data_IF_328297678254
#
_entry.id   IF_328297678254
#
_cell.length_a   1.000
_cell.length_b   1.000
_cell.length_c   1.000
_cell.angle_alpha   90.00
_cell.angle_beta   90.00
_cell.angle_gamma   90.00
#
_symmetry.space_group_name_H-M   'P 1'
#
loop_
_entity.id
_entity.type
_entity.pdbx_description
1 polymer ?
#
# COMPACT_ATOMS: atom_id res chain seq x y z
N UNK A 1 21.23 -8.07 19.14
CA UNK A 1 20.58 -8.38 17.73
C UNK A 1 19.38 -8.17 17.89
N UNK A 2 19.29 -7.12 16.66
CA UNK A 2 17.99 -6.46 16.01
C UNK A 2 17.45 -7.43 15.50
N UNK A 3 16.47 -8.31 15.84
CA UNK A 3 15.67 -8.98 14.82
C UNK A 3 15.12 -8.13 13.52
N UNK A 4 15.94 -8.65 12.43
CA UNK A 4 15.90 -8.07 11.28
C UNK A 4 14.30 -8.72 10.72
N UNK A 5 13.54 -7.33 10.72
CA UNK A 5 12.49 -7.25 10.38
C UNK A 5 12.21 -8.04 9.19
N UNK A 6 10.97 -9.05 9.06
CA UNK A 6 10.52 -10.16 8.28
C UNK A 6 10.66 -9.49 6.55
N UNK A 7 10.13 -8.46 6.58
CA UNK A 7 10.35 -7.08 5.26
C UNK A 7 12.36 -7.48 4.40
N UNK A 8 13.23 -6.92 5.07
CA UNK A 8 14.20 -7.04 5.13
C UNK A 8 14.84 -8.53 4.83
N UNK A 9 14.28 -9.73 5.31
CA UNK A 9 14.50 -10.91 4.92
C UNK A 9 14.61 -11.18 3.64
N UNK A 10 13.02 -10.95 3.91
CA UNK A 10 12.14 -11.05 1.96
C UNK A 10 12.57 -9.80 0.79
N UNK A 11 13.63 -9.11 1.83
CA UNK A 11 13.82 -8.57 0.36
C UNK A 11 15.51 -9.14 0.19
N UNK A 12 15.93 -9.71 0.88
CA UNK A 12 17.19 -10.05 0.71
C UNK A 12 16.58 -12.05 -0.06
N UNK A 13 15.56 -12.25 -0.21
CA UNK A 13 15.50 -13.96 -0.36
C UNK A 13 14.34 -13.86 -2.05
N UNK A 14 14.53 -12.84 -2.49
CA UNK A 14 13.77 -12.82 -3.97
C UNK A 14 12.73 -11.61 -4.14
N UNK A 15 11.58 -11.95 -4.99
CA UNK A 15 10.63 -10.74 -5.38
C UNK A 15 9.64 -10.87 -4.64
N UNK A 16 9.68 -9.06 -3.72
CA UNK A 16 9.17 -9.03 -2.65
C UNK A 16 7.93 -8.06 -2.98
N UNK A 17 6.79 -8.15 -2.23
CA UNK A 17 5.43 -7.16 -2.75
C UNK A 17 5.77 -5.45 -2.95
N UNK A 18 6.69 -5.50 -2.81
CA UNK A 18 7.88 -4.13 -3.26
C UNK A 18 7.62 -3.83 -5.13
N UNK A 19 7.36 -5.51 -6.05
CA UNK A 19 8.21 -5.68 -6.55
C UNK A 19 7.15 -6.20 -7.51
N UNK A 20 5.79 -6.45 -7.46
CA UNK A 20 5.21 -7.09 -7.92
C UNK A 20 3.44 -5.86 -7.88
N UNK A 21 2.78 -5.84 -6.19
CA UNK A 21 1.90 -5.24 -5.61
C UNK A 21 1.83 -4.05 -5.86
N UNK A 22 0.73 -3.45 -6.59
CA UNK A 22 0.44 -1.98 -6.94
C UNK A 22 0.23 -1.35 -5.72
N UNK A 23 0.73 -0.37 -4.50
CA UNK A 23 0.54 0.16 -3.68
C UNK A 23 0.11 1.35 -3.77
N UNK A 24 -1.56 1.76 -3.45
CA UNK A 24 -2.16 2.79 -3.73
C UNK A 24 -1.54 3.56 -2.38
N UNK A 25 -1.95 4.30 -2.72
CA UNK A 25 -0.87 6.37 -1.57
C UNK A 25 -2.10 7.02 -1.39
N UNK A 26 -2.86 6.91 -0.24
CA UNK A 26 -3.55 8.16 0.42
C UNK A 26 -3.52 9.49 0.28
N UNK A 27 -4.17 10.41 0.34
CA UNK A 27 -3.90 11.85 0.48
C UNK A 27 -3.48 11.95 1.48
N UNK A 28 -3.48 11.29 3.11
CA UNK A 28 -2.47 11.37 4.14
C UNK A 28 -1.29 10.56 3.62
N UNK A 29 -0.88 9.55 3.41
CA UNK A 29 0.31 8.60 2.61
C UNK A 29 0.96 10.21 1.85
N UNK A 30 0.19 10.34 0.87
CA UNK A 30 1.58 11.46 0.22
C UNK A 30 1.81 12.74 1.03
N UNK A 31 1.05 13.35 2.27
CA UNK A 31 1.58 14.10 2.50
C UNK A 31 2.51 13.96 4.23
N UNK A 32 2.38 12.61 4.67
CA UNK A 32 3.24 11.92 5.22
C UNK A 32 4.76 11.65 5.00
N UNK A 33 4.53 10.94 3.65
CA UNK A 33 5.38 10.86 2.68
C UNK A 33 6.43 11.80 2.57
N UNK A 34 6.12 12.64 2.04
CA UNK A 34 6.34 14.12 1.29
C UNK A 34 7.16 14.84 2.86
N UNK A 35 6.23 15.11 3.54
CA UNK A 35 7.09 15.73 5.20
C UNK A 35 8.08 15.15 4.74
N UNK A 36 8.03 13.50 5.01
CA UNK A 36 9.50 12.94 6.02
C UNK A 36 11.03 12.69 4.92
N UNK A 37 10.22 12.86 3.54
CA UNK A 37 11.62 12.82 2.15
C UNK A 37 11.63 14.25 1.87
N UNK A 38 11.33 15.75 2.18
CA UNK A 38 10.76 16.80 1.75
C UNK A 38 11.01 16.68 0.49
N UNK A 39 9.75 15.82 -0.49
CA UNK A 39 9.42 16.25 -1.58
C UNK A 39 7.77 15.04 -2.07
N UNK A 40 7.60 15.28 -3.30
CA UNK A 40 6.24 15.17 -3.59
C UNK A 40 6.03 14.04 -4.63
N UNK A 41 7.46 13.82 -5.65
CA UNK A 41 7.70 13.27 -6.55
C UNK A 41 7.22 12.08 -7.04
N UNK A 42 7.14 10.90 -6.02
CA UNK A 42 7.21 9.41 -5.18
C UNK A 42 6.17 8.71 -5.87
N UNK A 43 4.68 9.35 -6.09
CA UNK A 43 3.58 8.62 -6.65
C UNK A 43 2.99 8.88 -8.13
N UNK A 44 2.19 8.27 -8.36
CA UNK A 44 2.25 8.57 -9.96
C UNK A 44 0.21 8.04 -9.73
N UNK A 45 -0.57 9.38 -10.55
CA UNK A 45 -1.64 8.44 -11.20
C UNK A 45 -1.53 7.40 -13.14
N UNK A 46 -2.38 6.80 -12.33
CA UNK A 46 -2.30 5.40 -13.16
C UNK A 46 -3.63 4.59 -13.39
N UNK A 47 -4.04 4.15 -14.62
CA UNK A 47 -4.72 3.00 -14.42
C UNK A 47 -3.93 1.37 -14.03
N UNK A 48 -4.52 0.96 -12.90
CA UNK A 48 -3.94 -0.32 -13.02
C UNK A 48 -3.48 -1.26 -13.74
N UNK A 49 -2.57 -2.15 -14.08
CA UNK A 49 -1.74 -3.09 -14.61
C UNK A 49 -2.55 -4.17 -14.60
N UNK A 50 -2.97 -4.76 -13.85
CA UNK A 50 -4.09 -5.86 -13.67
C UNK A 50 -5.47 -5.49 -13.12
N UNK A 51 -6.49 -6.38 -13.88
CA UNK A 51 -7.63 -6.23 -13.81
C UNK A 51 -8.59 -6.19 -12.51
N UNK A 52 -7.64 -7.06 -11.94
CA UNK A 52 -7.98 -7.65 -10.59
C UNK A 52 -8.54 -6.55 -9.77
N UNK A 53 -7.58 -5.84 -9.62
CA UNK A 53 -7.33 -4.28 -8.90
C UNK A 53 -8.45 -3.47 -9.49
N UNK A 54 -9.35 -3.31 -10.79
CA UNK A 54 -10.52 -2.73 -11.08
C UNK A 54 -11.45 -3.40 -10.98
N UNK A 55 -11.70 -4.50 -10.38
CA UNK A 55 -12.91 -5.57 -9.70
C UNK A 55 -12.85 -5.91 -8.36
N UNK A 56 -12.82 -4.29 -7.65
CA UNK A 56 -13.22 -5.05 -6.55
C UNK A 56 -14.82 -4.66 -5.79
N UNK A 57 -15.53 -5.62 -6.48
CA UNK A 57 -16.83 -5.69 -6.54
C UNK A 57 -17.40 -6.18 -4.86
N UNK A 58 -16.27 -6.63 -3.82
CA UNK A 58 -16.48 -7.07 -2.50
C UNK A 58 -16.12 -5.43 -1.74
N UNK A 59 -15.91 -4.52 -1.97
CA UNK A 59 -15.33 -3.47 -1.34
C UNK A 59 -15.60 -1.99 -2.57
N UNK A 60 -16.90 -1.56 -2.15
CA UNK A 60 -17.32 -0.67 -2.63
C UNK A 60 -17.02 1.01 -2.77
N UNK A 61 -16.67 1.06 -1.52
CA UNK A 61 -16.11 2.36 -0.92
C UNK A 61 -14.75 2.62 -1.48
N UNK A 62 -13.69 0.91 -1.72
CA UNK A 62 -12.75 1.00 -2.74
C UNK A 62 -12.81 1.48 -4.11
N UNK A 63 -13.74 0.74 -4.76
CA UNK A 63 -14.35 1.14 -6.01
C UNK A 63 -14.45 2.55 -6.36
N UNK A 64 -15.33 2.87 -5.56
CA UNK A 64 -15.88 4.36 -5.66
C UNK A 64 -14.59 5.66 -5.39
N UNK A 65 -14.31 5.63 -4.51
CA UNK A 65 -13.36 6.67 -3.95
C UNK A 65 -11.64 6.81 -4.57
N UNK A 66 -11.25 4.81 -4.31
CA UNK A 66 -9.62 4.94 -5.11
C UNK A 66 -9.48 5.40 -6.45
N UNK A 67 -10.15 5.23 -7.20
CA UNK A 67 -10.73 5.13 -8.61
C UNK A 67 -11.10 6.72 -8.95
N UNK A 68 -10.31 7.41 -9.70
CA UNK A 68 -10.81 8.79 -10.41
C UNK A 68 -11.60 8.47 -11.44
N UNK A 69 -12.45 9.83 -12.23
CA UNK A 69 -13.80 9.02 -13.26
C UNK A 69 -13.05 9.18 -14.08
N UNK A 70 -11.39 9.16 -14.65
CA UNK A 70 -10.72 8.57 -15.93
C UNK A 70 -10.33 7.49 -15.68
N UNK A 71 -10.76 6.70 -14.39
CA UNK A 71 -10.19 5.13 -14.02
C UNK A 71 -9.17 5.35 -13.44
N UNK A 72 -8.02 6.09 -13.48
CA UNK A 72 -7.07 6.67 -12.71
C UNK A 72 -6.70 6.27 -11.61
N UNK A 73 -5.87 5.69 -10.96
CA UNK A 73 -5.89 5.89 -9.47
C UNK A 73 -4.44 6.20 -8.98
N UNK A 74 -4.19 6.62 -7.58
CA UNK A 74 -3.16 7.52 -7.19
C UNK A 74 -2.04 6.21 -6.45
N UNK A 75 -0.74 5.75 -7.07
CA UNK A 75 0.10 4.82 -6.51
C UNK A 75 1.58 5.59 -6.64
N UNK A 76 2.26 4.71 -5.85
CA UNK A 76 3.28 4.40 -5.00
C UNK A 76 4.35 3.92 -6.95
N UNK A 77 5.10 5.78 -7.35
CA UNK A 77 6.17 5.04 -8.46
C UNK A 77 6.69 3.75 -8.37
N UNK A 78 7.09 3.46 -9.47
CA UNK A 78 8.13 2.25 -9.56
C UNK A 78 9.12 2.28 -10.26
N UNK A 79 10.74 1.97 -10.36
CA UNK A 79 11.96 1.74 -10.88
C UNK A 79 11.84 1.16 -12.33
N UNK A 80 12.73 1.86 -12.78
CA UNK A 80 12.70 0.25 -14.46
C UNK A 80 13.09 -0.40 -14.14
N UNK A 81 12.20 -1.70 -13.67
CA UNK A 81 12.84 -3.04 -13.06
C UNK A 81 11.48 -3.34 -12.08
N UNK A 82 10.67 -2.65 -12.02
CA UNK A 82 9.15 -2.94 -11.26
C UNK A 82 9.68 -2.94 -9.39
N UNK A 83 10.58 -2.76 -9.26
CA UNK A 83 11.15 -1.89 -7.55
C UNK A 83 10.37 -0.82 -7.44
N UNK A 84 9.83 -0.81 -6.10
CA UNK A 84 8.86 -0.08 -5.66
C UNK A 84 9.91 1.45 -5.30
N UNK A 85 10.07 2.49 -5.55
CA UNK A 85 10.87 3.41 -5.40
C UNK A 85 11.28 4.20 -4.10
N UNK A 86 10.87 3.51 -2.60
CA UNK A 86 10.99 3.06 -1.68
C UNK A 86 12.15 2.24 -1.20
N UNK A 87 12.27 1.10 -2.29
CA UNK A 87 13.21 -0.24 -1.67
C UNK A 87 14.61 0.39 -1.85
N UNK A 88 15.11 0.27 -1.04
CA UNK A 88 16.53 0.00 -0.40
C UNK A 88 17.02 -1.29 -0.29
N UNK A 89 18.77 -1.23 -0.48
CA UNK A 89 19.18 -2.35 -0.12
C UNK A 89 19.28 -3.26 0.63
N UNK A 90 18.40 -2.32 2.00
CA UNK A 90 18.23 -2.97 3.12
C UNK A 90 16.51 -3.42 3.44
N UNK A 91 15.93 -3.21 2.45
CA UNK A 91 14.37 -3.41 2.43
C UNK A 91 13.84 -1.97 2.41
N UNK A 92 12.84 -1.40 2.90
CA UNK A 92 12.11 -0.38 2.58
C UNK A 92 12.50 1.04 3.33
N UNK A 93 12.83 2.03 2.85
CA UNK A 93 13.81 3.03 2.99
C UNK A 93 12.80 4.11 4.09
N UNK A 94 11.36 3.81 4.16
CA UNK A 94 11.00 4.84 4.64
C UNK A 94 10.05 3.93 6.34
N UNK A 95 10.64 4.34 7.32
CA UNK A 95 10.37 3.87 8.85
C UNK A 95 8.89 3.62 8.89
N UNK A 96 9.18 2.62 9.63
CA UNK A 96 7.35 2.04 9.88
C UNK A 96 5.71 3.26 9.69
N UNK A 97 6.35 3.78 10.52
CA UNK A 97 5.15 4.76 11.31
C UNK A 97 5.06 6.13 9.29
N UNK A 98 6.02 6.15 8.81
CA UNK A 98 6.09 6.90 7.60
C UNK A 98 5.61 6.05 6.48
N UNK A 99 5.34 4.84 6.19
CA UNK A 99 5.07 3.60 4.99
C UNK A 99 3.45 4.08 4.90
N UNK A 100 3.42 3.64 3.75
CA UNK A 100 1.63 3.50 2.72
C UNK A 100 0.81 2.81 3.93
N UNK A 101 -0.65 3.09 4.26
CA UNK A 101 -1.17 2.34 4.93
C UNK A 101 -1.35 0.55 4.49
N UNK A 102 -1.79 0.75 3.44
CA UNK A 102 -1.52 -0.84 2.28
C UNK A 102 -0.41 -1.39 3.13
N UNK A 103 0.73 -0.55 3.33
CA UNK A 103 2.02 -1.46 3.47
C UNK A 103 2.71 -2.17 4.91
N UNK A 104 1.68 -1.27 5.71
CA UNK A 104 1.26 -1.46 7.35
C UNK A 104 -0.01 -2.27 7.35
N UNK A 105 -0.69 -2.79 6.82
CA UNK A 105 -1.78 -3.52 6.84
C UNK A 105 -1.28 -4.81 6.31
N UNK A 106 -0.66 -5.15 5.00
CA UNK A 106 0.34 -6.23 4.37
C UNK A 106 0.79 -6.94 5.53
N UNK A 107 0.37 -8.18 5.54
CA UNK A 107 -0.06 -9.22 4.77
C UNK A 107 -1.55 -9.57 5.51
N UNK A 108 -2.32 -8.66 5.83
CA UNK A 108 -3.82 -8.80 5.93
C UNK A 108 -4.61 -8.60 4.90
N UNK A 109 -5.48 -9.94 4.62
CA UNK A 109 -6.43 -9.21 3.83
C UNK A 109 -7.74 -8.25 4.25
N UNK A 110 -8.08 -7.64 3.32
CA UNK A 110 -9.25 -6.55 4.18
C UNK A 110 -10.06 -6.09 3.09
N UNK A 111 -11.14 -5.41 3.25
CA UNK A 111 -12.52 -4.71 3.13
C UNK A 111 -13.17 -3.80 3.58
N UNK A 112 -13.77 -2.86 3.05
CA UNK A 112 -14.37 -1.90 4.07
C UNK A 112 -14.75 -2.04 5.29
N UNK A 113 -15.27 -3.24 5.51
CA UNK A 113 -15.97 -3.89 6.53
C UNK A 113 -14.69 -4.45 8.07
N UNK A 114 -13.39 -4.63 7.36
CA UNK A 114 -12.41 -4.63 8.30
C UNK A 114 -11.52 -5.61 7.85
N UNK A 115 -10.41 -5.66 8.63
CA UNK A 115 -9.34 -7.11 8.44
C UNK A 115 -10.22 -7.97 8.37
N UNK A 116 -9.97 -9.38 7.47
CA UNK A 116 -10.22 -10.60 6.96
C UNK A 116 -9.08 -11.66 7.56
N UNK A 117 -10.07 -12.99 8.01
CA UNK A 117 -9.51 -13.57 8.70
C UNK A 117 -7.98 -13.97 8.16
N UNK A 118 -8.11 -14.40 6.99
CA UNK A 118 -7.44 -15.17 5.81
C UNK A 118 -6.43 -14.00 5.35
N UNK A 119 -4.59 -14.47 4.92
CA UNK A 119 -3.41 -13.26 4.52
C UNK A 119 -3.95 -13.17 3.24
N UNK A 120 -3.18 -12.40 2.51
CA UNK A 120 -3.31 -11.94 1.29
C UNK A 120 -2.60 -12.89 0.61
N UNK A 121 -3.64 -13.36 -0.64
CA UNK A 121 -2.15 -15.02 -1.45
C UNK A 121 -0.99 -13.83 -2.05
N UNK A 122 -0.14 -14.81 -1.84
CA UNK A 122 1.34 -13.96 -2.61
C UNK A 122 2.39 -14.01 -1.10
N UNK A 123 1.87 -14.17 -0.15
CA UNK A 123 3.11 -14.10 1.04
C UNK A 123 4.20 -15.41 0.91
N UNK A 124 5.60 -15.53 1.45
CA UNK A 124 6.15 -16.91 1.17
C UNK A 124 6.09 -17.47 2.19
N UNK A 125 4.97 -17.76 2.77
CA UNK A 125 4.53 -18.85 3.88
C UNK A 125 5.18 -19.98 3.75
N UNK A 126 5.83 -20.25 2.58
CA UNK A 126 6.37 -21.61 2.31
C UNK A 126 8.03 -21.68 2.50
N UNK A 127 8.72 -20.13 3.45
CA UNK A 127 9.81 -19.70 4.19
C UNK A 127 9.53 -20.27 5.11
N UNK A 128 8.04 -20.08 5.66
CA UNK A 128 7.69 -20.77 7.70
C UNK A 128 8.11 -22.23 8.08
N UNK A 129 9.11 -21.60 8.84
CA UNK A 129 9.19 -23.80 9.50
C UNK A 129 7.68 -23.91 10.21
N UNK A 130 7.52 -25.43 10.29
CA UNK A 130 6.37 -26.15 10.73
C UNK A 130 6.20 -25.27 12.28
N UNK A 131 4.38 -24.70 12.02
CA UNK A 131 4.66 -24.36 13.47
C UNK A 131 4.55 -22.23 13.50
N UNK A 132 5.74 -22.05 12.79
CA UNK A 132 5.57 -20.73 12.71
C UNK A 132 4.30 -19.47 11.87
N UNK A 133 4.31 -18.84 12.54
CA UNK A 133 3.35 -18.01 11.83
C UNK A 133 3.86 -16.42 11.29
N UNK A 134 2.90 -16.51 10.12
CA UNK A 134 3.76 -15.14 9.25
C UNK A 134 3.60 -13.65 10.19
N UNK A 135 2.32 -13.37 10.58
CA UNK A 135 1.72 -12.51 11.30
C UNK A 135 3.44 -12.37 12.78
N UNK A 136 3.01 -13.30 13.53
CA UNK A 136 4.14 -13.60 14.36
C UNK A 136 5.79 -13.06 13.99
N UNK A 137 6.32 -13.76 13.23
CA UNK A 137 7.30 -13.20 12.37
C UNK A 137 7.63 -12.01 12.20
N UNK A 138 6.37 -11.52 11.38
CA UNK A 138 6.48 -10.12 10.94
C UNK A 138 5.98 -8.78 12.69
N UNK A 139 5.88 -9.20 13.51
CA UNK A 139 5.72 -8.77 15.06
C UNK A 139 4.39 -7.91 14.52
N UNK A 140 3.48 -8.66 14.10
CA UNK A 140 2.14 -7.73 13.06
C UNK A 140 1.31 -7.74 14.53
N UNK A 141 0.71 -6.54 14.91
CA UNK A 141 -0.58 -6.84 15.74
C UNK A 141 -2.29 -6.49 14.90
N UNK A 142 -2.42 -7.34 14.85
CA UNK A 142 -4.25 -6.90 14.80
C UNK A 142 -4.86 -6.02 14.56
N UNK A 143 -4.56 -5.39 15.95
CA UNK A 143 -5.18 -4.24 16.34
C UNK A 143 -5.09 -3.11 16.38
N UNK A 144 -3.45 -3.41 15.73
CA UNK A 144 -2.53 -1.86 14.94
C UNK A 144 -3.27 -2.26 13.78
N UNK A 145 -3.22 -3.23 12.96
CA UNK A 145 -3.62 -3.20 11.72
C UNK A 145 -4.83 -2.70 11.63
N UNK A 146 -5.97 -2.52 12.26
CA UNK A 146 -7.71 -2.67 12.46
C UNK A 146 -7.62 -1.34 12.76
N UNK A 147 -6.55 -0.39 13.07
CA UNK A 147 -6.27 1.00 13.45
C UNK A 147 -5.70 2.10 11.75
N UNK A 148 -4.97 1.49 11.27
CA UNK A 148 -4.36 1.42 10.31
C UNK A 148 -5.63 1.11 9.03
N UNK A 149 -6.34 0.16 9.25
CA UNK A 149 -7.59 -0.04 8.32
C UNK A 149 -8.46 1.03 8.35
N UNK A 150 -8.71 2.19 9.63
CA UNK A 150 -9.53 2.63 9.86
C UNK A 150 -9.17 3.74 9.33
N UNK A 151 -8.08 4.22 9.16
CA UNK A 151 -7.51 5.57 8.60
C UNK A 151 -7.75 5.53 7.15
N UNK A 152 -7.05 4.17 6.91
CA UNK A 152 -7.10 3.84 5.26
C UNK A 152 -8.53 4.28 4.88
N UNK A 153 -9.64 4.13 5.12
CA UNK A 153 -10.71 4.40 4.63
C UNK A 153 -11.32 5.49 4.65
N UNK A 154 -10.98 6.14 6.15
CA UNK A 154 -11.36 7.59 6.39
C UNK A 154 -9.96 8.47 5.08
N UNK A 155 -9.03 8.78 4.74
CA UNK A 155 -8.39 9.01 4.16
C UNK A 155 -8.69 8.56 2.50
N UNK A 156 -9.49 7.12 2.18
CA UNK A 156 -10.11 7.19 1.01
C UNK A 156 -11.00 7.99 0.22
N UNK A 157 -12.01 8.37 1.24
CA UNK A 157 -12.73 9.57 1.55
C UNK A 157 -12.86 10.58 1.17
N UNK A 158 -11.28 11.15 1.05
CA UNK A 158 -10.81 12.45 1.37
C UNK A 158 -10.26 12.65 -0.40
N UNK A 159 -10.35 11.24 -1.04
CA UNK A 159 -9.69 11.87 -2.71
C UNK A 159 -10.63 12.41 -3.28
N UNK A 160 -12.13 12.31 -3.21
CA UNK A 160 -12.68 13.49 -3.63
C UNK A 160 -12.89 15.23 -3.53
N UNK A 161 -12.53 15.23 -2.29
CA UNK A 161 -12.17 16.72 -2.10
C UNK A 161 -10.62 16.44 -2.81
N UNK A 162 -9.91 16.05 -2.59
CA UNK A 162 -8.14 16.43 -3.24
C UNK A 162 -8.49 16.26 -5.18
N UNK A 163 -9.38 15.90 -5.91
CA UNK A 163 -9.70 15.71 -7.30
C UNK A 163 -10.09 17.38 -7.59
N UNK A 164 -10.43 17.81 -6.54
CA UNK A 164 -10.60 19.08 -7.26
C UNK A 164 -9.56 19.65 -7.30
N UNK A 165 -8.28 19.88 -7.03
CA UNK A 165 -7.42 20.57 -6.66
C UNK A 165 -6.39 20.10 -8.55
N UNK A 166 -7.00 18.61 -8.79
CA UNK A 166 -5.83 18.82 -10.34
C UNK A 166 -6.29 19.86 -11.24
N UNK A 167 -6.15 21.41 -11.32
CA UNK A 167 -6.24 22.58 -12.13
C UNK A 167 -5.94 21.74 -13.45
N UNK A 168 -5.03 20.44 -13.82
CA UNK A 168 -4.53 19.99 -14.82
C UNK A 168 -5.97 19.42 -15.15
N UNK A 169 -6.82 18.84 -14.76
CA UNK A 169 -8.13 17.96 -15.57
C UNK A 169 -9.28 18.71 -15.51
N UNK A 170 -9.68 19.90 -15.18
CA UNK A 170 -10.43 20.94 -15.20
C UNK A 170 -10.87 21.48 -16.85
N UNK A 171 -11.95 20.39 -17.53
CA UNK A 171 -12.23 21.13 -18.88
C UNK A 171 -11.51 22.22 -19.04
N UNK A 172 -10.76 23.16 -19.74
CA UNK A 172 -10.85 24.24 -20.64
C UNK A 172 -12.27 25.02 -20.63
N UNK A 173 -12.72 26.10 -19.81
CA UNK A 173 -13.94 26.61 -20.16
C UNK A 173 -14.14 26.72 -21.08
#
# INVERSE_FOLDING_TARGET
MEDEHLCVRCSCLGRTCCQWSEVYVTPGDVDRIAEHLERSDFYEYREPSDSDYAAQDDDPAWQHYVFQPDGMRRVLKRRHGGDCTMLGPSGCRLPWEVRPLVCRIYPYDYDEIGIKPQLLHGCPVHLLKPGQSLITLLDMNVDAARRWHRQLYEEIRLETTADVDRVDLRPAC
#
